data_IF_716911594951
#
_entry.id   IF_716911594951
#
_cell.length_a   1.000
_cell.length_b   1.000
_cell.length_c   1.000
_cell.angle_alpha   90.00
_cell.angle_beta   90.00
_cell.angle_gamma   90.00
#
_symmetry.space_group_name_H-M   'P 1'
#
loop_
_entity.id
_entity.type
_entity.pdbx_description
1 polymer ?
#
# COMPACT_ATOMS: atom_id res chain seq x y z
N UNK A 1 46.41 22.44 -24.40
CA UNK A 1 47.48 23.36 -23.76
C UNK A 1 48.19 22.20 -22.32
N UNK A 2 49.64 22.33 -22.24
CA UNK A 2 50.05 21.54 -21.28
C UNK A 2 49.55 21.80 -20.08
N UNK A 3 49.67 20.92 -19.28
CA UNK A 3 49.19 21.60 -17.16
C UNK A 3 48.82 20.41 -16.35
N UNK A 4 48.74 20.23 -15.29
CA UNK A 4 48.01 19.41 -14.79
C UNK A 4 46.49 19.81 -14.37
N UNK A 5 45.34 18.82 -14.21
CA UNK A 5 44.18 19.14 -14.57
C UNK A 5 43.58 17.72 -13.85
N UNK A 6 42.35 18.43 -13.32
CA UNK A 6 41.79 17.35 -12.34
C UNK A 6 40.12 17.12 -12.45
N UNK A 7 40.27 15.77 -12.89
CA UNK A 7 38.54 15.30 -13.11
C UNK A 7 37.45 16.01 -12.14
N UNK A 8 36.61 17.17 -12.21
CA UNK A 8 35.96 17.58 -11.48
C UNK A 8 34.63 16.94 -10.81
N UNK A 9 34.10 15.59 -11.84
CA UNK A 9 33.27 14.52 -11.95
C UNK A 9 32.65 14.13 -13.46
N UNK A 10 32.32 12.82 -13.37
CA UNK A 10 31.61 12.55 -14.38
C UNK A 10 30.49 11.36 -13.86
N UNK A 11 29.57 11.31 -14.76
CA UNK A 11 28.54 10.41 -14.45
C UNK A 11 28.36 9.46 -15.86
N UNK A 12 28.06 8.73 -15.35
CA UNK A 12 27.58 7.36 -15.99
C UNK A 12 25.88 6.92 -16.30
N UNK A 13 24.85 7.32 -16.64
CA UNK A 13 23.41 6.65 -16.48
C UNK A 13 23.01 5.61 -17.98
N UNK A 14 21.92 4.99 -17.68
CA UNK A 14 21.78 3.87 -18.32
C UNK A 14 20.52 4.66 -19.38
N UNK A 15 20.72 4.43 -20.71
CA UNK A 15 20.79 5.05 -21.89
C UNK A 15 19.01 4.56 -22.04
N UNK A 16 18.02 3.96 -21.46
CA UNK A 16 17.00 3.55 -20.98
C UNK A 16 16.35 4.38 -20.12
N UNK A 17 16.54 4.39 -19.22
CA UNK A 17 15.79 4.82 -17.90
C UNK A 17 16.58 6.30 -17.06
N UNK A 18 17.76 6.65 -17.99
CA UNK A 18 18.41 7.51 -17.64
C UNK A 18 18.71 6.96 -16.10
N UNK A 19 18.90 6.66 -15.58
CA UNK A 19 19.38 6.56 -13.85
C UNK A 19 21.23 6.85 -13.85
N UNK A 20 21.42 7.27 -12.90
CA UNK A 20 22.55 6.97 -12.41
C UNK A 20 23.24 5.83 -12.29
N UNK A 21 24.55 5.21 -12.84
CA UNK A 21 24.97 3.99 -12.85
C UNK A 21 26.32 3.99 -12.24
N UNK A 22 27.19 5.39 -12.16
CA UNK A 22 28.21 5.37 -11.52
C UNK A 22 28.72 6.93 -11.50
N UNK A 23 29.41 7.32 -10.53
CA UNK A 23 30.25 8.39 -10.77
C UNK A 23 31.52 8.83 -10.26
N UNK A 24 32.89 9.06 -10.71
CA UNK A 24 33.64 9.97 -10.05
C UNK A 24 34.04 11.24 -10.15
N UNK A 25 34.93 11.53 -9.25
CA UNK A 25 35.35 12.35 -9.46
C UNK A 25 37.18 12.50 -8.30
N UNK A 26 38.05 13.64 -8.75
CA UNK A 26 38.92 13.93 -7.96
C UNK A 26 40.57 13.50 -8.20
N UNK A 27 40.21 12.66 -9.48
CA UNK A 27 41.17 12.06 -10.41
C UNK A 27 42.04 13.32 -11.35
N UNK A 28 43.32 13.17 -11.14
CA UNK A 28 44.65 14.38 -11.21
C UNK A 28 45.30 13.69 -12.35
N UNK A 29 45.58 14.34 -13.47
CA UNK A 29 46.66 13.96 -14.60
C UNK A 29 47.25 15.10 -14.92
N UNK A 30 48.03 14.62 -15.33
CA UNK A 30 49.22 15.83 -16.36
C UNK A 30 49.15 15.56 -18.06
N UNK A 31 48.98 16.69 -18.57
CA UNK A 31 49.21 16.73 -19.75
C UNK A 31 49.97 17.41 -20.11
N UNK A 32 51.44 16.74 -21.34
CA UNK A 32 52.30 17.56 -21.69
C UNK A 32 52.19 17.62 -23.12
N UNK A 33 52.74 18.92 -23.58
CA UNK A 33 52.49 19.95 -24.67
C UNK A 33 53.18 18.77 -26.00
N UNK A 34 52.34 18.47 -27.39
CA UNK A 34 52.34 17.76 -28.44
C UNK A 34 52.15 15.84 -28.44
N UNK A 35 51.60 15.72 -26.38
CA UNK A 35 51.47 14.40 -26.66
C UNK A 35 50.29 14.34 -26.28
N UNK A 36 49.32 12.82 -26.68
CA UNK A 36 48.45 12.02 -26.11
C UNK A 36 48.52 11.48 -24.83
N UNK A 37 47.61 12.06 -23.93
CA UNK A 37 47.70 11.25 -22.89
C UNK A 37 46.07 10.40 -22.59
N UNK A 38 46.12 9.68 -21.90
CA UNK A 38 44.92 8.27 -21.87
C UNK A 38 45.12 8.27 -20.14
N UNK A 39 44.12 8.52 -19.82
CA UNK A 39 43.71 8.54 -18.48
C UNK A 39 42.45 7.50 -18.53
N UNK A 40 42.90 6.15 -17.46
CA UNK A 40 41.85 5.11 -16.91
C UNK A 40 40.87 6.04 -15.79
N UNK A 41 39.78 6.02 -16.25
CA UNK A 41 38.82 6.55 -15.24
C UNK A 41 38.73 5.31 -14.13
N UNK A 42 38.53 5.42 -13.21
CA UNK A 42 38.12 3.89 -11.62
C UNK A 42 36.65 4.41 -11.81
N UNK A 43 35.76 3.76 -12.06
CA UNK A 43 34.47 4.05 -12.45
C UNK A 43 33.80 2.59 -11.14
N UNK A 44 33.21 3.11 -9.74
CA UNK A 44 32.60 2.60 -8.59
C UNK A 44 31.70 2.58 -9.25
N UNK A 45 30.66 1.05 -9.79
CA UNK A 45 29.58 0.43 -10.00
C UNK A 45 28.89 0.75 -8.67
N UNK A 46 27.67 1.66 -8.27
CA UNK A 46 26.65 1.52 -7.29
C UNK A 46 25.68 -0.05 -7.49
N UNK A 47 26.24 -0.87 -6.50
CA UNK A 47 25.54 -1.94 -7.00
C UNK A 47 23.98 -1.53 -6.08
N UNK A 48 22.81 -2.10 -6.93
CA UNK A 48 21.64 -2.03 -6.87
C UNK A 48 20.47 -2.74 -7.53
N UNK A 49 19.74 -3.26 -6.83
CA UNK A 49 18.56 -3.83 -6.80
C UNK A 49 17.37 -2.98 -7.50
N UNK A 50 16.20 -4.00 -7.27
CA UNK A 50 14.51 -3.61 -7.21
C UNK A 50 14.24 -3.77 -6.36
N UNK A 51 13.07 -3.02 -6.03
CA UNK A 51 11.70 -3.81 -5.01
C UNK A 51 10.81 -3.63 -5.53
N UNK A 52 9.52 -4.37 -4.64
CA UNK A 52 8.43 -4.10 -5.11
C UNK A 52 7.33 -3.88 -3.93
N UNK A 53 6.81 -2.86 -3.65
CA UNK A 53 6.27 -2.94 -2.19
C UNK A 53 4.78 -3.57 -2.30
N UNK A 54 4.50 -4.10 -1.08
CA UNK A 54 3.16 -4.64 -0.76
C UNK A 54 2.51 -3.77 0.50
N UNK A 55 1.32 -3.31 0.21
CA UNK A 55 0.64 -2.53 1.31
C UNK A 55 0.05 -3.55 2.04
N UNK A 56 0.36 -3.68 2.92
CA UNK A 56 -0.83 -4.24 4.49
C UNK A 56 -1.50 -3.28 5.46
N UNK A 57 -2.72 -3.82 5.59
CA UNK A 57 -3.62 -2.98 6.76
C UNK A 57 -2.70 -3.05 7.97
N UNK A 58 -2.37 -2.02 8.67
CA UNK A 58 -2.39 -1.79 10.13
C UNK A 58 -3.25 -1.27 11.22
N UNK A 59 -3.87 -1.65 11.86
CA UNK A 59 -4.98 -0.99 12.99
C UNK A 59 -3.77 -0.48 13.74
N UNK A 60 -3.79 1.28 13.86
CA UNK A 60 -3.88 1.75 15.23
C UNK A 60 -4.65 1.39 16.49
N UNK A 61 -4.23 1.22 17.64
CA UNK A 61 -5.15 0.98 18.30
C UNK A 61 -5.41 1.93 19.51
N UNK A 62 -4.67 3.10 19.51
CA UNK A 62 -4.80 4.31 20.22
C UNK A 62 -4.65 5.62 19.20
N UNK A 63 -5.09 5.47 18.18
CA UNK A 63 -5.77 6.96 17.25
C UNK A 63 -6.68 7.74 17.14
N UNK A 64 -7.51 8.80 17.96
CA UNK A 64 -8.68 9.30 17.27
C UNK A 64 -7.92 10.32 16.64
N UNK A 65 -8.32 9.95 15.18
CA UNK A 65 -7.91 10.62 14.08
C UNK A 65 -7.18 10.27 12.92
N UNK A 66 -7.03 8.70 12.11
CA UNK A 66 -6.15 8.72 11.34
C UNK A 66 -7.32 9.10 9.83
N UNK A 67 -6.38 9.02 9.02
CA UNK A 67 -7.66 9.33 7.95
C UNK A 67 -8.93 8.59 7.28
N UNK A 68 -10.03 9.16 7.14
CA UNK A 68 -11.08 8.57 6.93
C UNK A 68 -10.81 7.88 5.40
N UNK A 69 -10.53 7.18 4.95
CA UNK A 69 -10.47 6.42 3.55
C UNK A 69 -10.35 4.95 3.60
N UNK A 70 -10.85 4.39 2.68
CA UNK A 70 -11.35 3.32 2.39
C UNK A 70 -9.95 2.64 1.73
N UNK A 71 -9.04 1.48 2.91
CA UNK A 71 -8.00 0.71 2.23
C UNK A 71 -8.39 0.51 0.64
N UNK A 72 -9.30 -0.07 0.32
CA UNK A 72 -10.23 -0.70 -1.03
C UNK A 72 -9.79 0.26 -2.35
N UNK A 73 -9.97 1.63 -1.47
CA UNK A 73 -10.01 3.04 -2.50
C UNK A 73 -8.73 3.65 -2.91
N UNK A 74 -7.33 3.21 -2.28
CA UNK A 74 -6.55 3.42 -2.59
C UNK A 74 -5.91 3.56 -4.00
N UNK A 75 -5.34 3.68 -5.05
CA UNK A 75 -5.07 4.09 -6.58
C UNK A 75 -4.11 3.98 -6.75
N UNK A 76 -3.33 5.31 -5.95
CA UNK A 76 -1.78 5.92 -5.99
C UNK A 76 -1.30 5.71 -4.76
N UNK A 77 0.07 5.62 -4.45
CA UNK A 77 1.26 5.59 -3.49
C UNK A 77 2.38 6.27 -3.25
N UNK A 78 2.69 7.12 -2.88
CA UNK A 78 4.10 7.92 -2.66
C UNK A 78 4.62 6.72 -1.39
N UNK A 79 5.90 6.21 -1.56
CA UNK A 79 6.29 5.58 -0.24
C UNK A 79 7.81 6.21 -0.60
N UNK A 80 8.47 6.46 0.73
CA UNK A 80 9.44 7.04 1.56
C UNK A 80 10.32 6.01 2.38
N UNK A 81 11.60 5.39 2.03
CA UNK A 81 12.45 4.63 2.59
C UNK A 81 13.52 5.33 2.70
N UNK A 82 14.15 5.06 4.01
CA UNK A 82 15.22 5.16 4.43
C UNK A 82 16.68 3.70 4.61
N UNK A 83 17.22 4.16 4.25
CA UNK A 83 18.81 3.48 4.40
C UNK A 83 18.90 3.16 6.02
N UNK A 84 19.84 2.44 6.47
CA UNK A 84 19.37 2.47 7.95
C UNK A 84 20.71 2.72 8.30
N UNK A 85 21.65 2.73 7.31
CA UNK A 85 23.35 2.97 7.97
C UNK A 85 23.53 4.27 7.25
N UNK A 86 23.32 4.68 5.44
CA UNK A 86 23.42 6.13 5.19
C UNK A 86 23.14 7.19 5.55
N UNK A 87 21.43 6.65 6.00
CA UNK A 87 20.62 8.09 6.58
C UNK A 87 19.89 8.49 5.25
N UNK A 88 20.20 7.79 4.01
CA UNK A 88 19.45 8.97 3.16
C UNK A 88 18.23 8.26 2.71
N UNK A 89 17.40 9.00 2.00
CA UNK A 89 16.04 8.88 1.96
C UNK A 89 15.42 8.85 0.90
N UNK A 90 14.97 8.02 -0.27
CA UNK A 90 14.71 7.83 -1.21
C UNK A 90 12.86 7.95 -1.55
N UNK A 91 12.32 9.06 -2.08
CA UNK A 91 11.27 9.18 -2.31
C UNK A 91 10.07 8.39 -3.88
N UNK A 92 9.41 7.43 -3.73
CA UNK A 92 8.85 7.13 -5.40
C UNK A 92 7.51 7.81 -5.32
N UNK A 93 7.21 8.45 -6.03
CA UNK A 93 5.53 9.30 -5.77
C UNK A 93 5.00 8.48 -7.06
N UNK A 94 3.71 8.57 -6.52
CA UNK A 94 2.59 8.13 -7.41
C UNK A 94 2.58 6.13 -7.79
N UNK A 95 2.97 5.57 -7.24
CA UNK A 95 3.03 4.33 -7.83
C UNK A 95 1.95 3.61 -7.56
N UNK A 96 1.40 3.14 -8.73
CA UNK A 96 -0.25 2.64 -9.02
C UNK A 96 -0.40 1.30 -8.01
N UNK A 97 -1.48 1.55 -6.99
CA UNK A 97 -1.94 0.29 -6.34
C UNK A 97 -2.97 -0.94 -7.16
N UNK A 98 -2.51 -1.88 -6.75
CA UNK A 98 -3.34 -2.86 -7.11
C UNK A 98 -3.66 -4.17 -5.88
N UNK A 99 -4.74 -4.52 -6.02
CA UNK A 99 -5.12 -5.11 -5.01
C UNK A 99 -5.26 -7.03 -5.10
N UNK A 100 -4.89 -7.55 -4.09
CA UNK A 100 -4.49 -9.48 -4.56
C UNK A 100 -6.08 -9.93 -4.46
N UNK A 101 -6.35 -10.95 -5.20
CA UNK A 101 -7.59 -11.56 -4.87
C UNK A 101 -7.31 -11.90 -3.72
N UNK A 102 -8.56 -11.61 -3.34
CA UNK A 102 -9.13 -13.17 -2.01
C UNK A 102 -8.85 -14.74 -2.20
N UNK A 103 -8.58 -15.40 -1.09
CA UNK A 103 -8.50 -16.55 -1.08
C UNK A 103 -10.08 -17.44 -1.37
N UNK A 104 -10.25 -18.22 -2.00
CA UNK A 104 -11.90 -18.86 -2.18
C UNK A 104 -12.28 -19.39 -0.83
N UNK A 105 -11.10 -19.22 0.62
CA UNK A 105 -11.83 -20.13 1.71
C UNK A 105 -12.26 -18.63 2.45
N UNK A 106 -12.20 -17.22 2.12
CA UNK A 106 -12.61 -16.37 2.70
C UNK A 106 -13.77 -15.70 1.86
N UNK A 107 -14.21 -16.16 0.68
CA UNK A 107 -15.14 -15.81 0.24
C UNK A 107 -16.81 -16.28 0.15
N UNK A 108 -17.54 -15.04 0.50
CA UNK A 108 -19.12 -15.72 -0.10
C UNK A 108 -19.30 -15.95 -0.94
N UNK A 109 -20.13 -17.20 -0.93
CA UNK A 109 -19.69 -18.19 -2.11
C UNK A 109 -21.01 -17.68 -3.54
N UNK A 110 -21.34 -17.07 -2.96
CA UNK A 110 -22.74 -16.05 -4.03
C UNK A 110 -22.24 -14.46 -4.69
N UNK A 111 -21.13 -14.07 -3.69
CA UNK A 111 -21.12 -12.87 -4.31
C UNK A 111 -19.70 -12.88 -5.22
N UNK A 112 -19.82 -12.89 -6.48
CA UNK A 112 -18.63 -12.80 -7.10
C UNK A 112 -17.44 -11.24 -6.67
N UNK A 113 -18.10 -10.31 -6.74
CA UNK A 113 -16.91 -9.14 -6.21
C UNK A 113 -16.24 -9.38 -4.97
N UNK A 114 -16.68 -10.26 -4.00
CA UNK A 114 -16.01 -10.53 -2.99
C UNK A 114 -14.89 -10.75 -3.12
N UNK A 115 -14.76 -11.70 -3.74
CA UNK A 115 -12.84 -12.23 -4.51
C UNK A 115 -11.66 -11.21 -4.51
N UNK A 116 -12.39 -9.78 -4.63
CA UNK A 116 -10.90 -8.27 -4.57
C UNK A 116 -11.23 -7.92 -3.26
N UNK A 117 -11.83 -8.13 -1.95
CA UNK A 117 -11.57 -7.51 -1.10
C UNK A 117 -11.39 -8.00 0.74
N UNK A 118 -11.41 -9.21 0.02
CA UNK A 118 -10.80 -10.23 1.13
C UNK A 118 -9.49 -10.11 1.98
N UNK A 119 -8.66 -9.79 1.15
CA UNK A 119 -7.25 -10.00 1.10
C UNK A 119 -6.55 -8.96 2.60
N UNK A 120 -7.11 -8.41 2.08
CA UNK A 120 -6.27 -6.53 3.00
C UNK A 120 -5.04 -6.11 2.23
N UNK A 121 -4.70 -6.64 1.78
CA UNK A 121 -3.13 -6.49 1.09
C UNK A 121 -3.79 -6.48 -0.63
N UNK A 122 -2.49 -5.09 -1.05
CA UNK A 122 -2.08 -4.83 -1.73
C UNK A 122 -0.76 -4.34 -2.29
N UNK A 123 -0.56 -4.56 -3.60
CA UNK A 123 0.88 -3.86 -4.14
C UNK A 123 1.10 -2.98 -4.90
N UNK A 124 2.39 -2.39 -5.16
CA UNK A 124 2.70 -1.47 -6.14
C UNK A 124 2.56 -2.19 -7.69
N UNK A 125 1.68 -1.94 -8.41
CA UNK A 125 2.51 -2.64 -9.89
C UNK A 125 3.62 -2.24 -10.79
N UNK A 126 4.54 -1.41 -10.59
CA UNK A 126 6.04 -1.31 -10.80
C UNK A 126 6.53 -2.01 -9.66
N UNK A 127 8.01 -1.57 -10.02
CA UNK A 127 9.22 -2.09 -9.26
C UNK A 127 10.18 -0.63 -9.43
N UNK A 128 10.79 -0.31 -8.53
CA UNK A 128 11.26 0.80 -7.98
C UNK A 128 13.01 0.29 -7.83
N UNK A 129 14.05 1.17 -8.13
CA UNK A 129 15.50 0.56 -8.10
C UNK A 129 16.01 1.88 -6.41
N UNK A 130 16.96 0.68 -6.23
CA UNK A 130 17.39 1.78 -4.69
C UNK A 130 18.83 0.53 -4.68
N UNK A 131 19.88 1.84 -4.38
CA UNK A 131 21.24 1.10 -3.94
C UNK A 131 20.99 -0.15 -3.20
N UNK A 132 22.40 -0.81 -3.45
CA UNK A 132 22.15 -2.15 -2.51
C UNK A 132 22.23 -1.89 -0.74
N UNK A 133 21.80 -2.54 0.25
CA UNK A 133 21.60 -2.11 1.51
C UNK A 133 20.55 -2.55 2.43
N UNK A 134 20.51 -1.86 3.45
CA UNK A 134 19.24 -2.48 4.41
C UNK A 134 18.33 -1.22 4.62
N UNK A 135 17.03 -1.42 4.50
CA UNK A 135 16.14 0.07 4.29
C UNK A 135 14.93 -0.24 5.40
N UNK A 136 13.93 0.82 5.61
CA UNK A 136 13.15 1.14 6.49
C UNK A 136 12.49 1.78 5.57
N UNK A 137 11.09 1.77 4.97
CA UNK A 137 9.58 2.11 5.02
C UNK A 137 9.52 3.43 6.28
N UNK A 138 9.80 4.56 5.82
CA UNK A 138 9.52 5.74 6.55
C UNK A 138 8.59 6.43 7.00
N UNK A 139 7.95 6.87 5.97
CA UNK A 139 6.13 7.36 5.34
C UNK A 139 5.96 7.00 4.19
N UNK A 140 4.82 7.08 3.87
CA UNK A 140 3.40 6.86 3.03
C UNK A 140 2.92 8.08 2.45
N UNK A 141 2.37 8.31 1.50
CA UNK A 141 1.34 9.18 1.41
C UNK A 141 -0.07 8.29 0.51
N UNK A 142 -0.88 8.38 0.80
CA UNK A 142 -1.80 7.60 -0.34
C UNK A 142 -3.05 8.55 -1.23
N UNK A 143 -3.73 7.85 -2.15
CA UNK A 143 -4.53 8.50 -3.40
C UNK A 143 -5.51 8.35 -3.50
N UNK A 144 -6.40 8.57 -3.29
CA UNK A 144 -7.91 7.82 -3.43
C UNK A 144 -8.22 8.65 -4.81
N UNK A 145 -9.83 7.64 -5.20
CA UNK A 145 -10.19 8.48 -6.73
C UNK A 145 -11.75 8.00 -6.27
N UNK A 146 -12.44 9.36 -6.54
CA UNK A 146 -13.71 9.21 -6.53
C UNK A 146 -14.48 9.42 -7.97
N UNK A 147 -15.21 8.88 -9.00
CA UNK A 147 -15.05 9.40 -10.36
C UNK A 147 -13.87 9.83 -11.06
N UNK A 148 -13.88 10.46 -11.32
CA UNK A 148 -12.61 11.32 -11.96
C UNK A 148 -11.99 11.98 -10.86
N UNK A 149 -12.49 12.40 -9.87
CA UNK A 149 -11.16 12.91 -8.93
C UNK A 149 -10.59 12.39 -7.94
N UNK A 150 -9.36 12.81 -8.20
CA UNK A 150 -7.95 12.03 -7.17
C UNK A 150 -7.75 12.89 -5.82
N UNK A 151 -7.92 12.14 -4.85
CA UNK A 151 -7.86 12.96 -3.29
C UNK A 151 -6.79 12.84 -3.01
N UNK A 152 -5.76 13.01 -2.31
CA UNK A 152 -4.94 13.11 -1.99
C UNK A 152 -4.84 13.08 -0.57
N UNK A 153 -4.80 12.12 0.00
CA UNK A 153 -4.63 11.96 2.08
C UNK A 153 -3.51 12.73 2.69
N UNK A 154 -3.92 12.83 3.91
CA UNK A 154 -2.23 13.07 4.73
C UNK A 154 -1.14 12.45 4.54
N UNK A 155 -0.04 12.51 4.72
CA UNK A 155 1.26 12.00 4.63
C UNK A 155 1.33 11.21 6.54
N UNK A 156 1.55 10.00 6.25
CA UNK A 156 1.68 9.20 7.63
C UNK A 156 2.89 8.76 7.74
N UNK A 157 3.78 9.22 8.64
CA UNK A 157 5.17 9.12 8.95
C UNK A 157 5.00 7.24 9.97
N UNK A 158 5.80 6.26 9.21
CA UNK A 158 5.49 4.82 9.75
C UNK A 158 6.57 4.35 10.27
N UNK A 159 6.74 3.27 10.76
CA UNK A 159 7.99 2.48 11.08
C UNK A 159 7.75 1.20 10.65
N UNK A 160 8.04 0.82 9.29
CA UNK A 160 8.24 -0.70 8.53
C UNK A 160 8.91 -1.22 9.27
N UNK A 161 8.72 -2.74 8.43
CA UNK A 161 10.13 -3.62 9.07
C UNK A 161 10.99 -3.17 7.90
N UNK A 162 12.32 -3.66 8.48
CA UNK A 162 13.47 -3.51 7.80
C UNK A 162 13.62 -4.49 6.21
N UNK A 163 13.82 -3.78 5.32
CA UNK A 163 14.42 -4.79 4.23
C UNK A 163 15.07 -4.72 3.30
N UNK A 164 16.09 -5.53 2.71
CA UNK A 164 17.56 -5.74 1.89
C UNK A 164 17.50 -5.66 0.68
N UNK A 165 17.76 -4.88 -0.32
CA UNK A 165 18.17 -4.60 -1.36
C UNK A 165 19.62 -5.54 -1.66
N UNK A 166 19.89 -6.34 -2.21
CA UNK A 166 21.02 -7.05 -2.96
C UNK A 166 20.83 -6.74 -4.54
N UNK A 167 22.40 -6.92 -4.84
CA UNK A 167 22.90 -6.51 -6.03
C UNK A 167 21.93 -6.87 -7.48
N UNK A 168 21.38 -6.76 -8.48
CA UNK A 168 20.64 -6.93 -9.20
C UNK A 168 19.57 -8.17 -8.88
N UNK A 169 19.12 -7.86 -7.76
CA UNK A 169 18.01 -8.56 -7.22
C UNK A 169 16.67 -8.23 -6.99
N UNK A 170 15.67 -8.84 -7.00
CA UNK A 170 13.81 -8.35 -6.53
C UNK A 170 13.92 -8.76 -5.33
N UNK A 171 13.80 -7.69 -4.14
CA UNK A 171 12.56 -7.62 -3.18
C UNK A 171 11.43 -7.49 -3.43
N UNK A 172 10.37 -8.81 -3.38
CA UNK A 172 8.85 -8.40 -3.44
C UNK A 172 8.14 -8.94 -2.26
N UNK A 173 9.29 -8.73 -1.22
CA UNK A 173 9.02 -8.67 0.53
C UNK A 173 8.52 -7.03 1.25
N UNK A 174 9.17 -6.36 0.51
CA UNK A 174 8.93 -4.82 1.24
C UNK A 174 7.31 -4.47 1.76
N UNK A 175 7.13 -4.38 2.47
CA UNK A 175 6.00 -3.53 3.27
C UNK A 175 5.93 -2.52 3.12
N UNK A 176 4.74 -1.82 2.77
CA UNK A 176 3.81 -0.62 3.42
C UNK A 176 3.19 -0.48 4.72
N UNK A 177 3.03 -0.39 5.89
CA UNK A 177 2.19 -0.59 6.48
C UNK A 177 1.11 0.91 6.62
N UNK A 178 -0.02 0.42 6.02
CA UNK A 178 -1.02 1.76 5.29
C UNK A 178 -2.10 1.79 7.00
N UNK A 179 -1.42 2.50 7.70
CA UNK A 179 -2.09 3.01 9.44
C UNK A 179 -4.20 3.13 8.90
N UNK A 180 -4.39 2.36 8.98
CA UNK A 180 -6.39 2.57 9.37
C UNK A 180 -6.63 3.21 10.66
N UNK A 181 -7.00 3.94 10.74
CA UNK A 181 -7.78 4.26 12.42
C UNK A 181 -9.03 3.71 11.90
N UNK A 182 -9.58 3.37 13.56
CA UNK A 182 -11.05 3.16 13.73
C UNK A 182 -11.69 4.32 13.87
N UNK A 183 -11.84 5.36 13.43
CA UNK A 183 -13.10 6.47 13.85
C UNK A 183 -14.02 5.72 15.27
N UNK A 184 -14.53 6.72 15.96
CA UNK A 184 -15.45 6.77 16.95
C UNK A 184 -17.11 5.81 15.78
N UNK A 185 -16.75 6.27 14.71
CA UNK A 185 -18.00 6.58 13.63
C UNK A 185 -18.18 5.39 13.37
N UNK A 186 -17.03 4.54 13.02
CA UNK A 186 -16.69 3.03 12.31
C UNK A 186 -17.23 2.35 13.44
N UNK A 187 -16.13 2.17 14.52
CA UNK A 187 -16.46 1.45 15.67
C UNK A 187 -18.30 1.72 15.80
N UNK A 188 -18.95 2.51 16.20
CA UNK A 188 -20.43 2.53 16.56
C UNK A 188 -21.46 2.12 14.94
N UNK A 189 -20.86 1.97 14.27
CA UNK A 189 -21.07 1.46 12.84
C UNK A 189 -20.88 -0.01 12.94
N UNK A 190 -19.65 -0.88 12.92
CA UNK A 190 -20.22 -2.20 13.42
C UNK A 190 -20.29 -2.53 14.83
N UNK A 191 -20.41 -2.12 15.78
CA UNK A 191 -21.03 -2.36 17.05
C UNK A 191 -23.05 -2.10 16.87
N UNK A 192 -23.47 -1.75 16.08
CA UNK A 192 -24.58 -1.07 15.65
C UNK A 192 -24.90 -2.58 14.63
N UNK A 193 -24.33 -2.99 13.83
CA UNK A 193 -24.68 -4.25 13.04
C UNK A 193 -24.61 -5.18 13.64
N UNK A 194 -23.32 -5.65 14.60
CA UNK A 194 -23.31 -6.54 15.44
C UNK A 194 -24.47 -6.67 16.19
N UNK A 195 -25.24 -5.48 16.78
CA UNK A 195 -25.93 -5.66 17.81
C UNK A 195 -27.30 -5.94 16.99
N UNK A 196 -27.83 -5.92 16.10
CA UNK A 196 -28.74 -6.04 15.11
C UNK A 196 -28.54 -7.27 14.53
N UNK A 197 -27.28 -7.69 14.02
CA UNK A 197 -27.58 -9.31 13.83
C UNK A 197 -27.45 -10.28 14.94
N UNK A 198 -26.77 -10.14 15.78
CA UNK A 198 -27.23 -11.05 17.32
C UNK A 198 -29.05 -10.86 17.73
N UNK A 199 -28.97 -9.62 18.07
CA UNK A 199 -30.89 -9.59 18.37
C UNK A 199 -32.17 -10.28 17.16
N UNK A 200 -31.61 -10.20 16.19
CA UNK A 200 -32.45 -10.52 14.98
C UNK A 200 -32.27 -11.84 14.64
N UNK A 201 -30.94 -13.04 15.66
CA UNK A 201 -30.73 -14.08 15.51
C UNK A 201 -30.23 -14.48 13.82
N UNK A 202 -29.12 -13.60 13.77
CA UNK A 202 -28.26 -13.43 12.23
C UNK A 202 -27.56 -14.73 11.89
N UNK A 203 -27.29 -15.85 12.97
CA UNK A 203 -27.15 -16.69 12.37
C UNK A 203 -28.06 -17.62 11.88
N UNK A 204 -29.38 -17.58 11.70
CA UNK A 204 -30.25 -18.20 11.13
C UNK A 204 -30.69 -17.41 10.15
N UNK A 205 -29.91 -16.46 9.91
CA UNK A 205 -30.98 -15.74 8.12
C UNK A 205 -30.50 -16.61 7.68
N UNK A 206 -30.88 -16.61 6.11
CA UNK A 206 -31.47 -16.92 5.04
C UNK A 206 -30.99 -15.64 4.23
N UNK A 207 -29.86 -16.14 3.15
CA UNK A 207 -30.08 -15.00 2.13
C UNK A 207 -30.94 -14.86 1.27
N UNK A 208 -31.79 -13.74 0.99
CA UNK A 208 -32.93 -13.78 0.05
C UNK A 208 -33.75 -14.80 -0.31
N UNK A 209 -34.12 -15.30 1.16
CA UNK A 209 -35.18 -16.45 1.57
C UNK A 209 -34.51 -18.07 0.80
N UNK A 210 -33.16 -18.19 0.58
CA UNK A 210 -32.57 -19.70 0.64
C UNK A 210 -32.17 -20.46 1.56
N UNK A 211 -32.82 -21.23 1.90
CA UNK A 211 -32.21 -21.80 3.27
C UNK A 211 -31.03 -21.82 4.04
N UNK A 212 -30.66 -22.49 2.51
CA UNK A 212 -28.96 -23.36 2.80
C UNK A 212 -28.29 -22.13 2.77
N UNK A 213 -28.27 -21.11 3.15
CA UNK A 213 -27.10 -19.81 3.22
C UNK A 213 -27.32 -19.23 4.64
N UNK A 214 -27.59 -20.25 5.81
CA UNK A 214 -27.47 -19.87 7.25
C UNK A 214 -26.25 -18.87 7.60
N UNK A 215 -26.90 -17.99 8.78
CA UNK A 215 -25.56 -17.27 8.86
C UNK A 215 -24.36 -16.81 7.95
N UNK A 216 -24.34 -17.38 6.48
CA UNK A 216 -23.41 -16.76 5.69
C UNK A 216 -23.38 -15.26 5.14
N UNK A 217 -24.61 -14.49 5.38
CA UNK A 217 -24.91 -13.48 4.82
C UNK A 217 -24.21 -12.41 5.08
N UNK A 218 -23.55 -12.26 6.34
CA UNK A 218 -22.72 -10.86 7.21
C UNK A 218 -21.37 -12.04 7.73
N UNK A 219 -20.19 -11.32 7.12
CA UNK A 219 -18.75 -11.79 8.02
C UNK A 219 -18.36 -10.38 8.55
N UNK A 220 -18.40 -10.82 10.24
CA UNK A 220 -17.89 -9.81 10.95
C UNK A 220 -16.42 -10.10 11.25
N UNK A 221 -15.40 -10.88 10.29
CA UNK A 221 -14.21 -10.95 10.14
C UNK A 221 -13.90 -10.39 9.41
N UNK A 222 -14.64 -9.40 8.43
CA UNK A 222 -14.15 -8.84 7.36
C UNK A 222 -14.61 -6.97 8.54
N UNK A 223 -13.53 -6.52 8.07
CA UNK A 223 -13.37 -5.08 8.28
C UNK A 223 -14.46 -4.36 7.78
N UNK A 224 -15.39 -3.47 8.18
CA UNK A 224 -16.18 -2.58 7.80
C UNK A 224 -15.97 -1.45 6.52
N UNK A 225 -15.02 -1.05 5.99
CA UNK A 225 -14.45 -0.34 5.05
C UNK A 225 -14.67 -1.56 3.69
N UNK A 226 -14.82 -3.05 3.66
CA UNK A 226 -15.11 -4.49 2.78
C UNK A 226 -16.09 -5.07 3.31
N UNK A 227 -17.22 -4.19 3.80
CA UNK A 227 -18.27 -4.72 3.75
C UNK A 227 -19.55 -4.17 2.62
N UNK A 228 -18.32 -3.45 1.69
CA UNK A 228 -19.59 -2.35 0.04
C UNK A 228 -20.61 -3.76 -0.35
N UNK A 229 -20.29 -4.75 -0.11
CA UNK A 229 -20.80 -6.09 -0.89
C UNK A 229 -21.62 -7.10 -0.03
N UNK A 230 -21.75 -6.46 1.37
CA UNK A 230 -22.43 -7.32 2.54
C UNK A 230 -23.85 -7.10 2.03
N UNK A 231 -24.68 -8.18 2.28
CA UNK A 231 -26.28 -8.07 1.46
C UNK A 231 -27.01 -7.33 2.31
N UNK A 232 -27.30 -6.20 1.68
CA UNK A 232 -28.40 -5.40 2.56
C UNK A 232 -27.74 -3.93 3.38
N UNK A 233 -26.47 -4.19 3.43
CA UNK A 233 -25.54 -3.01 4.03
C UNK A 233 -24.85 -2.10 2.95
N UNK A 234 -25.81 -0.50 3.00
CA UNK A 234 -24.88 0.18 2.05
C UNK A 234 -24.21 1.25 2.47
N UNK A 235 -22.54 1.67 1.96
CA UNK A 235 -21.98 2.52 2.14
C UNK A 235 -21.85 3.39 1.54
N UNK A 236 -21.33 4.83 2.46
CA UNK A 236 -21.06 5.64 1.69
C UNK A 236 -19.58 5.81 1.73
N UNK A 237 -18.89 7.02 0.66
CA UNK A 237 -17.38 6.77 0.08
C UNK A 237 -16.64 6.52 1.12
N UNK A 238 -16.70 7.31 2.51
CA UNK A 238 -15.93 6.85 3.87
C UNK A 238 -16.43 5.57 4.52
N UNK A 239 -17.27 4.64 3.76
CA UNK A 239 -16.95 3.65 4.47
C UNK A 239 -18.31 3.38 5.87
N UNK A 240 -19.01 4.36 6.13
CA UNK A 240 -19.80 4.87 6.96
C UNK A 240 -21.58 3.87 6.47
N UNK A 241 -21.87 3.31 7.25
CA UNK A 241 -23.34 2.76 6.71
C UNK A 241 -24.66 3.62 6.80
N UNK A 242 -24.52 4.07 5.67
CA UNK A 242 -25.87 4.59 5.45
C UNK A 242 -27.58 4.14 5.13
N UNK A 243 -27.23 3.15 5.01
CA UNK A 243 -28.62 1.96 4.42
C UNK A 243 -28.17 0.80 4.80
N UNK A 244 -29.63 0.66 5.40
CA UNK A 244 -29.68 -1.58 5.80
C UNK A 244 -30.80 -1.96 5.17
N UNK A 245 -31.32 -2.95 4.14
CA UNK A 245 -32.60 -3.48 3.99
C UNK A 245 -32.03 -5.23 4.51
N UNK A 246 -32.43 -5.43 5.14
CA UNK A 246 -32.52 -6.98 5.67
C UNK A 246 -33.87 -7.99 5.39
N UNK A 247 -34.76 -7.13 4.26
CA UNK A 247 -36.19 -7.76 3.96
C UNK A 247 -35.95 -9.15 3.38
N UNK A 248 -36.68 -9.71 3.76
CA UNK A 248 -36.41 -11.32 3.10
C UNK A 248 -35.32 -12.59 3.58
N UNK A 249 -34.50 -12.03 4.67
CA UNK A 249 -33.51 -12.88 5.92
C UNK A 249 -34.03 -13.38 6.87
N UNK A 250 -35.48 -13.47 6.67
CA UNK A 250 -35.75 -14.15 8.01
C UNK A 250 -35.60 -13.50 9.45
N UNK A 251 -35.19 -12.57 9.56
CA UNK A 251 -34.69 -12.16 10.60
C UNK A 251 -35.98 -12.11 11.31
N UNK A 252 -35.12 -12.77 12.78
CA UNK A 252 -36.38 -12.69 13.95
C UNK A 252 -35.96 -12.21 15.47
N UNK A 253 -36.88 -11.43 16.15
CA UNK A 253 -36.73 -10.91 17.47
C UNK A 253 -36.87 -9.14 17.53
N UNK A 254 -36.17 -8.30 18.18
CA UNK A 254 -36.46 -7.20 18.66
C UNK A 254 -35.16 -6.62 17.93
N UNK A 255 -35.39 -5.21 17.51
CA UNK A 255 -34.19 -4.38 16.47
C UNK A 255 -33.30 -4.03 18.26
N UNK A 256 -32.38 -4.09 18.17
CA UNK A 256 -31.98 -3.26 19.81
C UNK A 256 -32.64 -1.50 19.53
N UNK A 257 -32.54 -0.85 20.94
CA UNK A 257 -32.68 0.47 20.88
C UNK A 257 -31.14 1.10 20.55
N UNK A 258 -31.00 1.76 19.74
CA UNK A 258 -29.43 2.75 19.36
C UNK A 258 -28.77 3.63 20.30
#
# INVERSE_FOLDING_TARGET
ASGTYTVIGFYLYDAVDEELLASSAGETFTVVGGGLEVQNLMVETVERGKVKFNLVKEWEKTRAGGAEYLFSNIRLVDVSVTNLFTRETYTFPELKVKYKEGSKENQNPDNENDKYMDTGTAYCDSTVWLPAGTYQVTSYTTYGKTGAVKTKYETQPVKGEAFIIEDNQLNDKAQVPILLSKTKEYIKDYEALKAIWESLQGKEWSFYGDATFKGANWNFNKELDMWGEQPGVTLNSNGRVIGLIIAGFGAKGIVPDA
#
